data_IF_252090205086
#
_entry.id   IF_252090205086
#
_cell.length_a   1.000
_cell.length_b   1.000
_cell.length_c   1.000
_cell.angle_alpha   90.00
_cell.angle_beta   90.00
_cell.angle_gamma   90.00
#
_symmetry.space_group_name_H-M   'P 1'
#
loop_
_entity.id
_entity.type
_entity.pdbx_description
1 polymer ?
#
# COMPACT_ATOMS: atom_id res chain seq x y z
N UNK A 1 1.91 -9.49 -0.45
CA UNK A 1 0.59 -9.20 -0.82
C UNK A 1 -0.23 -10.14 0.07
N UNK A 2 -1.17 -9.39 1.14
CA UNK A 2 -1.69 -9.93 1.79
C UNK A 2 -3.48 -9.92 1.00
N UNK A 3 -3.66 -11.22 1.13
CA UNK A 3 -4.98 -12.63 1.14
C UNK A 3 -5.56 -12.80 2.08
N UNK A 4 -6.87 -11.75 1.31
CA UNK A 4 -8.32 -12.35 2.52
C UNK A 4 -9.29 -12.92 1.48
N UNK A 5 -10.05 -13.64 2.38
CA UNK A 5 -11.28 -14.61 1.88
C UNK A 5 -12.52 -13.73 1.64
N UNK A 6 -12.88 -13.72 0.75
CA UNK A 6 -14.58 -13.46 0.08
C UNK A 6 -15.59 -14.51 1.43
N UNK A 7 -16.98 -13.78 1.05
CA UNK A 7 -17.90 -14.38 1.61
C UNK A 7 -18.25 -15.53 0.41
N UNK A 8 -17.44 -16.50 -0.23
CA UNK A 8 -17.72 -17.23 -0.92
C UNK A 8 -16.29 -18.05 -0.66
N UNK A 9 -15.35 -17.66 -0.30
CA UNK A 9 -14.15 -18.40 0.21
C UNK A 9 -13.22 -18.30 -1.10
N UNK A 10 -13.08 -17.36 -1.90
CA UNK A 10 -12.37 -16.89 -2.73
C UNK A 10 -10.84 -15.74 -2.38
N UNK A 11 -9.78 -16.61 -2.62
CA UNK A 11 -8.74 -15.47 -2.21
C UNK A 11 -8.40 -14.51 -3.19
N UNK A 12 -8.73 -13.01 -2.49
CA UNK A 12 -8.60 -12.25 -2.81
C UNK A 12 -7.86 -10.89 -2.61
N UNK A 13 -6.98 -10.26 -3.09
CA UNK A 13 -5.58 -9.33 -2.62
C UNK A 13 -6.71 -8.42 -1.87
N UNK A 14 -6.04 -7.88 -0.58
CA UNK A 14 -6.17 -6.60 0.39
C UNK A 14 -5.69 -5.72 -0.56
N UNK A 15 -7.15 -4.60 -0.96
CA UNK A 15 -6.72 -3.31 -1.55
C UNK A 15 -7.28 -2.36 -0.70
N UNK A 16 -6.24 -1.78 -0.24
CA UNK A 16 -7.06 -0.41 0.43
C UNK A 16 -7.25 0.54 -0.54
N UNK A 17 -8.71 0.94 -1.02
CA UNK A 17 -9.10 1.46 -1.83
C UNK A 17 -8.26 2.78 -1.87
N UNK A 18 -6.82 2.93 -2.24
CA UNK A 18 -6.86 4.56 -2.90
C UNK A 18 -7.59 4.85 -3.87
N UNK A 19 -9.27 5.62 -4.41
CA UNK A 19 -9.25 6.40 -5.06
C UNK A 19 -8.39 7.05 -6.05
N UNK A 20 -7.67 6.64 -6.68
CA UNK A 20 -6.97 7.59 -7.62
C UNK A 20 -7.87 7.41 -8.99
N UNK A 21 -8.31 8.80 -9.23
CA UNK A 21 -9.46 9.01 -10.49
C UNK A 21 -8.81 8.43 -11.94
N UNK A 22 -8.40 6.73 -11.67
CA UNK A 22 -8.05 6.69 -13.14
C UNK A 22 -9.15 6.02 -13.60
N UNK A 23 -9.64 7.28 -14.40
CA UNK A 23 -10.84 6.86 -15.42
C UNK A 23 -10.17 5.75 -16.17
N UNK A 24 -11.17 4.24 -15.91
CA UNK A 24 -11.26 3.48 -17.09
C UNK A 24 -10.41 2.27 -17.19
N UNK A 25 -11.31 1.07 -17.38
CA UNK A 25 -10.91 -0.55 -18.00
C UNK A 25 -9.58 -1.09 -16.80
N UNK A 26 -10.48 -1.59 -16.32
CA UNK A 26 -9.36 -2.75 -15.41
C UNK A 26 -9.94 -3.96 -16.56
N UNK A 27 -9.22 -4.36 -17.85
CA UNK A 27 -9.64 -5.22 -18.19
C UNK A 27 -9.13 -6.59 -17.39
N UNK A 28 -9.72 -7.56 -17.30
CA UNK A 28 -9.79 -8.52 -17.42
C UNK A 28 -8.69 -9.48 -18.26
N UNK A 29 -7.98 -10.08 -18.45
CA UNK A 29 -7.56 -11.14 -19.19
C UNK A 29 -7.99 -12.37 -19.00
N UNK A 30 -9.28 -12.79 -19.49
CA UNK A 30 -9.42 -14.30 -19.54
C UNK A 30 -8.88 -15.21 -20.76
N UNK A 31 -8.34 -16.26 -20.63
CA UNK A 31 -7.33 -17.02 -21.71
C UNK A 31 -8.52 -17.35 -22.84
N UNK A 32 -8.80 -16.65 -23.93
CA UNK A 32 -9.32 -17.26 -25.48
C UNK A 32 -8.83 -15.76 -26.25
N UNK A 33 -8.36 -16.11 -27.31
CA UNK A 33 -8.66 -14.92 -28.74
C UNK A 33 -7.68 -13.96 -29.07
N UNK A 34 -7.02 -14.41 -30.25
CA UNK A 34 -6.65 -13.28 -31.26
C UNK A 34 -5.55 -12.64 -31.04
N UNK A 35 -4.25 -13.50 -31.59
CA UNK A 35 -3.77 -13.11 -32.85
C UNK A 35 -3.48 -11.45 -33.01
N UNK A 36 -2.33 -11.15 -33.58
CA UNK A 36 -2.25 -10.21 -34.43
C UNK A 36 -0.64 -9.32 -33.82
N UNK A 37 0.52 -9.82 -34.07
CA UNK A 37 1.16 -8.36 -34.18
C UNK A 37 1.56 -7.98 -32.97
N UNK A 38 3.40 -8.28 -32.81
CA UNK A 38 4.26 -7.68 -32.17
C UNK A 38 3.55 -6.04 -31.36
N UNK A 39 3.33 -6.22 -30.30
CA UNK A 39 3.49 -5.20 -29.51
C UNK A 39 4.39 -4.87 -28.16
N UNK A 40 6.14 -4.71 -29.12
CA UNK A 40 7.25 -4.51 -28.31
C UNK A 40 7.18 -3.03 -28.20
N UNK A 41 6.27 -2.10 -27.58
CA UNK A 41 5.63 -0.86 -27.69
C UNK A 41 4.83 -1.25 -25.93
N UNK A 42 5.94 -1.05 -24.91
CA UNK A 42 5.57 -0.93 -23.88
C UNK A 42 6.04 0.33 -22.99
N UNK A 43 5.39 1.54 -23.14
CA UNK A 43 5.28 2.15 -22.38
C UNK A 43 6.12 3.28 -22.28
N UNK A 44 6.66 3.85 -23.64
CA UNK A 44 7.77 5.23 -23.87
C UNK A 44 6.77 6.60 -23.58
N UNK A 45 6.07 7.10 -22.67
CA UNK A 45 5.71 8.15 -22.82
C UNK A 45 5.26 8.76 -20.90
N UNK A 46 6.48 10.03 -20.89
CA UNK A 46 6.18 10.94 -20.24
C UNK A 46 5.61 11.33 -19.10
N UNK A 47 6.19 10.51 -18.09
CA UNK A 47 6.25 11.50 -16.65
C UNK A 47 7.44 12.07 -16.49
N UNK A 48 7.73 13.16 -17.12
CA UNK A 48 9.08 14.11 -17.02
C UNK A 48 8.89 14.57 -15.54
N UNK A 49 9.59 13.51 -14.72
CA UNK A 49 10.83 14.30 -14.16
C UNK A 49 12.25 14.13 -14.08
N UNK A 50 12.99 14.73 -14.74
CA UNK A 50 14.34 14.31 -14.95
C UNK A 50 15.18 13.50 -13.78
N UNK A 51 16.24 13.08 -13.89
CA UNK A 51 17.13 12.90 -12.94
C UNK A 51 17.12 11.74 -12.11
N UNK A 52 17.09 10.42 -12.64
CA UNK A 52 18.55 8.92 -11.84
C UNK A 52 18.05 9.16 -10.47
N UNK A 53 17.42 8.01 -10.29
CA UNK A 53 17.64 7.55 -9.10
C UNK A 53 16.87 7.82 -7.69
N UNK A 54 16.77 9.18 -7.55
CA UNK A 54 16.51 9.63 -6.10
C UNK A 54 14.85 9.80 -6.03
N UNK A 55 14.24 10.61 -7.38
CA UNK A 55 12.61 10.46 -7.27
C UNK A 55 12.38 9.07 -6.99
N UNK A 56 12.64 8.13 -7.59
CA UNK A 56 11.94 6.65 -7.35
C UNK A 56 12.11 6.15 -6.06
N UNK A 57 12.80 6.47 -5.47
CA UNK A 57 13.74 6.20 -3.71
C UNK A 57 12.15 6.94 -3.45
N UNK A 58 12.75 7.90 -2.95
CA UNK A 58 11.85 9.40 -2.51
C UNK A 58 9.93 8.89 -2.38
N UNK A 59 10.14 8.59 -3.65
CA UNK A 59 8.62 8.67 -3.68
C UNK A 59 8.04 6.89 -3.40
N UNK A 60 8.58 5.88 -3.48
CA UNK A 60 8.85 4.39 -2.44
C UNK A 60 8.51 5.04 -1.42
N UNK A 61 9.72 5.86 -0.41
CA UNK A 61 9.93 6.28 0.91
C UNK A 61 8.55 6.93 1.20
N UNK A 62 8.23 7.58 0.63
CA UNK A 62 6.71 8.50 0.88
C UNK A 62 5.82 7.43 0.74
N UNK A 63 5.40 6.98 -0.52
CA UNK A 63 4.52 5.81 -0.26
C UNK A 63 4.33 4.43 1.15
N UNK A 64 5.73 4.31 1.26
CA UNK A 64 5.92 3.25 3.01
C UNK A 64 5.59 4.00 4.10
N UNK A 65 5.90 5.52 4.29
CA UNK A 65 5.27 6.18 5.26
C UNK A 65 3.62 5.97 5.27
N UNK A 66 3.06 6.53 4.13
CA UNK A 66 1.65 6.80 4.29
C UNK A 66 1.17 5.63 4.41
N UNK A 67 1.93 4.29 3.95
CA UNK A 67 1.35 2.82 4.52
C UNK A 67 1.40 1.94 5.94
N UNK A 68 2.18 2.93 6.15
CA UNK A 68 2.44 2.52 7.95
C UNK A 68 1.58 3.08 8.43
N UNK A 69 1.31 4.54 8.38
CA UNK A 69 0.22 5.39 8.63
C UNK A 69 -1.11 5.08 8.62
N UNK A 70 -1.70 4.26 7.84
CA UNK A 70 -2.39 3.57 7.36
C UNK A 70 -2.93 2.12 8.10
N UNK A 71 -1.81 1.48 8.07
CA UNK A 71 -1.74 0.40 8.49
C UNK A 71 -1.77 0.27 10.36
N UNK A 72 -0.99 1.50 10.99
CA UNK A 72 -1.19 1.69 12.53
C UNK A 72 -2.75 2.00 12.96
N UNK A 73 -3.24 3.05 12.03
CA UNK A 73 -4.66 3.53 12.40
C UNK A 73 -5.30 1.87 12.38
N UNK A 74 -5.56 1.22 11.12
CA UNK A 74 -6.09 -0.35 10.72
C UNK A 74 -6.13 -1.22 12.22
N UNK A 75 -4.47 -1.14 12.62
CA UNK A 75 -4.57 -1.84 13.91
C UNK A 75 -5.31 -1.21 15.08
N UNK A 76 -5.20 0.21 15.40
CA UNK A 76 -5.96 0.32 16.32
C UNK A 76 -7.25 -0.07 16.21
N UNK A 77 -7.98 0.34 15.41
CA UNK A 77 -9.36 -0.35 14.96
C UNK A 77 -9.63 -1.78 15.49
N UNK A 78 -8.56 -2.40 14.92
CA UNK A 78 -9.16 -3.99 15.71
C UNK A 78 -8.43 -4.14 16.95
N UNK A 79 -7.45 -3.74 17.90
CA UNK A 79 -7.22 -3.50 18.98
C UNK A 79 -8.80 -2.75 19.84
N UNK A 80 -9.82 -2.41 19.58
CA UNK A 80 -11.01 -1.96 19.86
C UNK A 80 -11.75 -3.10 19.52
N UNK A 81 -11.59 -3.97 18.55
CA UNK A 81 -12.66 -4.99 18.16
C UNK A 81 -12.72 -6.35 18.84
N UNK A 82 -10.67 -6.02 19.22
CA UNK A 82 -10.44 -7.29 20.21
C UNK A 82 -10.50 -7.02 21.70
N UNK A 83 -10.65 -5.92 22.23
CA UNK A 83 -11.16 -5.38 23.54
C UNK A 83 -12.68 -5.96 23.98
N UNK A 84 -13.47 -5.50 23.10
CA UNK A 84 -14.80 -5.71 22.66
C UNK A 84 -15.36 -7.19 22.84
N UNK A 85 -14.38 -7.96 22.72
CA UNK A 85 -14.62 -9.37 22.13
C UNK A 85 -13.67 -10.00 23.53
N UNK A 86 -13.43 -9.42 24.54
CA UNK A 86 -12.94 -9.63 25.68
C UNK A 86 -11.78 -10.24 25.32
N UNK A 87 -11.17 -9.73 24.37
CA UNK A 87 -9.55 -10.06 24.43
C UNK A 87 -8.36 -9.19 24.64
N UNK A 88 -8.74 -8.76 26.26
CA UNK A 88 -7.89 -7.36 26.05
C UNK A 88 -6.50 -7.48 26.19
N UNK A 89 -5.66 -8.51 26.60
CA UNK A 89 -4.14 -8.71 26.62
C UNK A 89 -4.06 -8.95 24.81
N UNK A 90 -4.95 -9.53 23.78
CA UNK A 90 -4.60 -9.41 23.08
C UNK A 90 -4.15 -7.98 22.38
N UNK A 91 -5.34 -7.32 22.45
CA UNK A 91 -5.76 -5.83 22.26
C UNK A 91 -4.37 -4.75 22.66
N UNK A 92 -3.91 -5.17 23.67
CA UNK A 92 -2.98 -4.46 24.58
C UNK A 92 -1.78 -4.87 23.58
N UNK A 93 -1.24 -6.06 23.32
CA UNK A 93 -0.45 -6.26 22.34
C UNK A 93 -0.06 -5.26 21.44
N UNK A 94 -1.42 -5.31 20.65
CA UNK A 94 -1.91 -4.66 19.37
C UNK A 94 -1.64 -3.19 19.28
N UNK A 95 -1.95 -2.62 20.35
CA UNK A 95 -2.02 -1.24 20.75
C UNK A 95 -0.13 -1.11 21.39
N UNK A 96 0.50 -1.55 21.95
CA UNK A 96 2.03 -1.64 21.62
C UNK A 96 2.43 -1.71 20.24
N UNK A 97 2.18 -2.40 19.43
CA UNK A 97 2.70 -2.58 17.99
C UNK A 97 2.54 -1.03 17.48
N UNK A 98 0.98 -0.96 17.20
CA UNK A 98 0.35 0.39 16.80
C UNK A 98 1.44 1.58 17.30
N UNK A 99 2.23 1.55 18.38
CA UNK A 99 2.92 2.77 18.97
C UNK A 99 4.18 2.85 18.27
N UNK A 100 5.09 1.85 18.50
CA UNK A 100 6.06 1.23 17.64
C UNK A 100 6.39 1.58 16.33
N UNK A 101 4.62 1.23 15.04
CA UNK A 101 4.68 2.02 14.18
C UNK A 101 4.62 3.46 14.49
N UNK A 102 4.08 3.96 14.42
CA UNK A 102 3.80 5.68 15.10
C UNK A 102 5.32 6.13 14.99
N UNK A 103 6.20 5.46 16.08
CA UNK A 103 7.44 6.24 16.15
C UNK A 103 8.46 5.78 14.75
N UNK A 104 8.13 4.70 14.27
CA UNK A 104 9.07 4.16 12.98
C UNK A 104 8.33 5.05 12.10
N UNK A 105 7.15 5.87 11.74
CA UNK A 105 6.76 6.79 11.27
C UNK A 105 7.42 8.04 11.32
N UNK A 106 8.25 8.30 12.41
CA UNK A 106 8.81 9.63 12.55
C UNK A 106 10.02 9.40 12.20
N UNK A 107 10.44 8.34 12.15
CA UNK A 107 11.99 8.30 11.50
C UNK A 107 12.36 7.90 10.15
N UNK A 108 10.85 7.30 9.45
CA UNK A 108 10.78 7.15 7.94
C UNK A 108 10.41 8.68 7.27
N UNK A 109 9.64 9.39 8.11
CA UNK A 109 9.15 11.06 7.99
C UNK A 109 11.00 11.84 7.57
N UNK A 110 11.84 11.74 9.05
CA UNK A 110 12.88 12.30 8.95
C UNK A 110 13.69 11.96 7.17
N UNK A 111 14.06 10.51 7.00
CA UNK A 111 14.51 9.90 6.02
C UNK A 111 13.61 10.41 4.89
N UNK A 112 12.48 10.83 4.33
CA UNK A 112 12.17 11.25 3.44
C UNK A 112 12.32 12.75 3.46
N UNK A 113 12.28 13.51 4.39
CA UNK A 113 12.92 14.79 4.56
C UNK A 113 14.60 15.17 3.90
N UNK A 114 15.56 14.14 4.29
CA UNK A 114 16.76 14.31 4.17
C UNK A 114 16.97 14.06 2.74
N UNK A 115 16.25 12.66 2.09
CA UNK A 115 16.24 12.40 0.90
C UNK A 115 15.88 13.45 -0.29
N UNK A 116 14.99 14.45 0.38
CA UNK A 116 14.72 15.33 -0.73
C UNK A 116 15.37 16.60 -0.77
N UNK A 117 16.04 16.84 0.50
CA UNK A 117 17.57 18.32 0.63
C UNK A 117 18.30 17.77 -0.30
N UNK A 118 18.63 16.51 -1.05
CA UNK A 118 19.83 16.73 -1.48
C UNK A 118 19.30 16.74 -3.36
#
# INVERSE_FOLDING_TARGET
MHLIQDENGNLMPHSHGHEHPHGERHHHHGPEGCQGKDCGQGCGQDCGHGTEGGDKMTALLDYMLKHNEHHAAELDQLAGKLEGSGKGDAAKQVRRAVDEYQKGNLYLKLALDLAREK
#
